data_IF_845132664899
#
_entry.id   IF_845132664899
#
_cell.length_a   1.000
_cell.length_b   1.000
_cell.length_c   1.000
_cell.angle_alpha   90.00
_cell.angle_beta   90.00
_cell.angle_gamma   90.00
#
_symmetry.space_group_name_H-M   'P 1'
#
loop_
_entity.id
_entity.type
_entity.pdbx_description
1 polymer ?
#
# COMPACT_ATOMS: atom_id res chain seq x y z
N UNK A 1 37.79 -36.76 -19.38
CA UNK A 1 37.31 -35.76 -18.27
C UNK A 1 36.86 -34.98 -18.98
N UNK A 2 35.70 -34.69 -19.30
CA UNK A 2 34.54 -33.11 -19.44
C UNK A 2 34.02 -32.90 -19.62
N UNK A 3 32.84 -32.79 -18.98
CA UNK A 3 31.52 -32.78 -19.26
C UNK A 3 30.70 -31.89 -19.85
N UNK A 4 30.44 -31.39 -20.62
CA UNK A 4 29.63 -30.08 -21.03
C UNK A 4 28.17 -30.39 -21.02
N UNK A 5 27.63 -29.80 -19.85
CA UNK A 5 26.22 -29.44 -19.89
C UNK A 5 25.57 -28.56 -21.10
N UNK A 6 25.17 -29.26 -22.00
CA UNK A 6 24.17 -28.55 -22.95
C UNK A 6 22.87 -28.00 -22.65
N UNK A 7 22.84 -27.05 -22.71
CA UNK A 7 21.66 -26.05 -22.24
C UNK A 7 20.28 -26.56 -23.20
N UNK A 8 19.47 -27.60 -22.58
CA UNK A 8 18.05 -27.68 -23.28
C UNK A 8 17.08 -26.73 -23.23
N UNK A 9 17.31 -25.75 -24.63
CA UNK A 9 16.49 -25.02 -24.83
C UNK A 9 15.18 -25.71 -25.15
N UNK A 10 14.23 -25.81 -24.51
CA UNK A 10 12.80 -26.32 -24.47
C UNK A 10 12.43 -25.24 -26.00
N UNK A 11 11.84 -25.87 -26.98
CA UNK A 11 11.17 -25.26 -27.97
C UNK A 11 9.79 -25.70 -27.35
N UNK A 12 9.00 -24.89 -27.34
CA UNK A 12 7.68 -24.55 -26.70
C UNK A 12 6.56 -24.42 -27.71
N UNK A 13 6.06 -25.56 -28.52
CA UNK A 13 5.07 -25.50 -29.46
C UNK A 13 3.84 -24.93 -28.93
N UNK A 14 3.73 -23.94 -29.03
CA UNK A 14 2.38 -23.31 -28.98
C UNK A 14 1.31 -23.55 -29.53
N UNK A 15 -0.01 -24.25 -29.17
CA UNK A 15 -1.13 -24.36 -29.94
C UNK A 15 -2.11 -23.32 -30.53
N UNK A 16 -2.75 -23.00 -31.62
CA UNK A 16 -2.46 -21.64 -32.03
C UNK A 16 -4.06 -20.88 -31.23
N UNK A 17 -4.80 -21.93 -30.81
CA UNK A 17 -6.50 -21.77 -30.32
C UNK A 17 -6.73 -20.35 -29.14
N UNK A 18 -5.79 -20.21 -28.64
CA UNK A 18 -6.18 -19.21 -27.04
C UNK A 18 -4.51 -18.40 -27.04
N UNK A 19 -3.93 -17.64 -28.23
CA UNK A 19 -3.07 -16.13 -27.49
C UNK A 19 -3.92 -15.00 -27.83
N UNK A 20 -3.73 -14.29 -26.37
CA UNK A 20 -4.54 -12.37 -26.58
C UNK A 20 -3.14 -12.16 -26.57
N UNK A 21 -2.56 -11.57 -27.45
CA UNK A 21 -1.55 -10.65 -27.48
C UNK A 21 -1.95 -8.86 -27.07
N UNK A 22 -1.89 -9.31 -25.84
CA UNK A 22 -2.04 -7.98 -24.59
C UNK A 22 -0.61 -6.78 -25.36
N UNK A 23 -1.17 -5.84 -26.03
CA UNK A 23 -0.27 -4.84 -26.23
C UNK A 23 -0.51 -3.80 -25.61
N UNK A 24 -0.34 -3.33 -24.29
CA UNK A 24 -0.30 -2.40 -23.14
C UNK A 24 0.22 -1.24 -23.70
N UNK A 25 -0.77 -0.38 -24.42
CA UNK A 25 -0.28 1.24 -24.17
C UNK A 25 -0.25 1.83 -22.88
N UNK A 26 1.61 1.80 -22.55
CA UNK A 26 1.66 2.83 -21.53
C UNK A 26 1.10 4.25 -21.67
N UNK A 27 -0.33 4.19 -22.00
CA UNK A 27 -0.66 5.83 -21.26
C UNK A 27 -1.01 5.89 -20.09
N UNK A 28 -0.53 6.88 -19.29
CA UNK A 28 -0.98 6.99 -17.75
C UNK A 28 -2.58 6.83 -17.30
N UNK A 29 -2.20 5.78 -16.91
CA UNK A 29 -3.57 4.86 -17.06
C UNK A 29 -4.40 5.89 -16.44
N UNK A 30 -5.88 6.31 -17.23
CA UNK A 30 -6.27 7.44 -16.04
C UNK A 30 -7.64 6.39 -16.11
N UNK A 31 -7.11 5.52 -14.77
CA UNK A 31 -8.19 4.33 -14.54
C UNK A 31 -8.10 4.50 -13.10
N UNK A 32 -9.48 3.96 -12.74
CA UNK A 32 -9.41 3.66 -11.20
C UNK A 32 -8.85 3.16 -10.08
N UNK A 33 -7.70 2.26 -10.82
CA UNK A 33 -6.46 1.68 -9.91
C UNK A 33 -5.22 2.48 -9.50
N UNK A 34 -5.17 2.71 -8.13
CA UNK A 34 -4.09 3.14 -8.18
C UNK A 34 -2.91 2.69 -8.20
N UNK A 35 -2.43 3.87 -8.52
CA UNK A 35 -0.69 3.85 -9.21
C UNK A 35 -0.09 3.82 -8.47
N UNK A 36 1.32 2.48 -8.65
CA UNK A 36 1.74 2.47 -7.44
C UNK A 36 2.79 3.37 -6.96
N UNK A 37 2.69 3.68 -5.38
CA UNK A 37 3.11 4.79 -4.96
C UNK A 37 4.60 4.20 -4.84
N UNK A 38 5.76 4.87 -5.76
CA UNK A 38 6.95 4.47 -5.96
C UNK A 38 7.72 5.73 -4.79
N UNK A 39 7.43 6.54 -3.84
CA UNK A 39 7.81 7.07 -2.95
C UNK A 39 9.50 6.93 -2.82
N UNK A 40 10.14 5.77 -1.91
CA UNK A 40 10.84 5.62 -1.54
C UNK A 40 11.77 3.99 -2.35
N UNK A 41 12.94 4.44 -2.47
CA UNK A 41 13.75 3.17 -2.84
C UNK A 41 13.67 2.33 -1.69
N UNK A 42 12.78 1.12 -1.72
CA UNK A 42 12.49 -0.18 -0.98
C UNK A 42 14.02 -0.82 -1.14
N UNK A 43 14.72 -1.09 -2.22
CA UNK A 43 16.20 -2.15 -2.15
C UNK A 43 17.13 -0.69 -1.22
N UNK A 44 17.09 -0.06 -1.42
CA UNK A 44 17.84 0.87 -0.44
C UNK A 44 17.47 0.56 0.96
N UNK A 45 16.25 1.05 1.47
CA UNK A 45 15.99 0.31 2.69
C UNK A 45 16.26 -1.42 2.80
N UNK A 46 16.04 -2.01 2.15
CA UNK A 46 16.33 -3.60 2.22
C UNK A 46 18.05 -3.46 2.64
N UNK A 47 18.48 -3.10 1.91
CA UNK A 47 20.34 -2.75 2.00
C UNK A 47 20.70 -1.98 3.57
N UNK A 48 19.82 -1.37 3.60
CA UNK A 48 20.54 -0.57 5.09
C UNK A 48 19.91 -1.87 6.36
N UNK A 49 18.86 -1.92 6.50
CA UNK A 49 18.30 -3.04 7.54
C UNK A 49 18.57 -4.43 7.24
N UNK A 50 19.68 -4.74 6.37
CA UNK A 50 19.50 -6.02 5.69
C UNK A 50 17.97 -7.32 6.26
N UNK A 51 17.38 -6.69 5.82
CA UNK A 51 16.34 -7.32 5.99
C UNK A 51 15.19 -7.54 7.68
N UNK A 52 16.09 -6.79 8.66
CA UNK A 52 15.62 -7.06 9.75
C UNK A 52 14.77 -5.76 10.29
N UNK A 53 14.54 -5.77 11.27
CA UNK A 53 13.44 -4.23 12.19
C UNK A 53 14.74 -3.49 12.68
N UNK A 54 14.24 -2.22 12.89
CA UNK A 54 15.33 -1.43 13.26
C UNK A 54 14.37 -0.34 13.66
N UNK A 55 14.54 0.47 14.94
CA UNK A 55 13.98 1.36 15.73
C UNK A 55 14.44 2.89 15.08
N UNK A 56 15.65 2.58 14.89
CA UNK A 56 16.56 3.99 14.71
C UNK A 56 16.40 4.26 13.44
N UNK A 57 16.37 5.97 13.10
CA UNK A 57 15.95 7.19 12.25
C UNK A 57 16.81 6.55 11.02
N UNK A 58 16.13 5.94 9.99
CA UNK A 58 17.02 5.84 8.87
C UNK A 58 17.06 6.88 7.70
N UNK A 59 18.01 6.80 7.01
CA UNK A 59 18.15 7.90 5.77
C UNK A 59 18.20 7.25 4.55
N UNK A 60 16.65 7.29 3.99
CA UNK A 60 16.07 7.14 2.66
C UNK A 60 16.26 7.99 1.67
N UNK A 61 16.78 7.53 0.63
CA UNK A 61 16.73 7.90 -0.92
C UNK A 61 15.56 8.35 -1.54
N UNK A 62 15.03 9.75 -1.70
CA UNK A 62 13.57 9.79 -2.46
C UNK A 62 14.00 9.40 -4.34
N UNK A 63 13.10 8.67 -4.74
CA UNK A 63 12.52 8.38 -5.74
C UNK A 63 12.11 9.53 -6.73
N UNK A 64 11.69 10.51 -6.07
CA UNK A 64 10.32 11.53 -6.74
C UNK A 64 9.57 11.37 -7.62
N UNK A 65 9.31 10.06 -7.72
CA UNK A 65 7.96 9.25 -8.44
C UNK A 65 8.81 8.56 -9.35
N UNK A 66 9.84 8.30 -9.70
CA UNK A 66 10.62 7.63 -11.01
C UNK A 66 10.67 6.53 -10.24
N UNK A 67 10.23 5.20 -11.12
CA UNK A 67 10.54 3.83 -11.29
C UNK A 67 12.17 3.38 -10.71
N UNK A 68 12.76 2.66 -9.67
CA UNK A 68 13.35 2.43 -8.92
C UNK A 68 14.38 1.46 -10.36
N UNK A 69 13.52 0.50 -11.02
CA UNK A 69 14.41 -0.27 -11.87
C UNK A 69 14.69 0.57 -13.51
N UNK A 70 13.09 1.28 -13.72
CA UNK A 70 13.88 1.75 -15.07
C UNK A 70 13.93 3.60 -15.39
N UNK A 71 13.91 3.78 -13.98
CA UNK A 71 14.28 5.52 -13.87
C UNK A 71 13.14 6.20 -14.44
N UNK A 72 11.77 5.53 -15.24
CA UNK A 72 10.89 6.31 -15.85
C UNK A 72 10.28 7.06 -14.70
N UNK A 73 9.55 8.09 -15.24
CA UNK A 73 8.61 9.27 -14.05
C UNK A 73 7.05 8.42 -14.26
N UNK A 74 6.99 7.99 -12.93
CA UNK A 74 5.58 6.77 -12.92
C UNK A 74 4.64 8.09 -12.03
N UNK A 75 4.76 8.54 -11.38
CA UNK A 75 4.21 9.51 -10.36
C UNK A 75 4.40 10.37 -10.79
N UNK A 76 3.19 11.77 -11.45
CA UNK A 76 3.68 13.20 -11.41
C UNK A 76 3.60 14.34 -10.26
N UNK A 77 4.19 15.72 -10.20
CA UNK A 77 4.03 16.18 -9.16
C UNK A 77 5.10 15.60 -7.86
N UNK A 78 5.68 14.63 -8.00
CA UNK A 78 6.56 14.39 -6.53
C UNK A 78 7.49 14.93 -6.94
N UNK A 79 8.62 15.29 -6.22
CA UNK A 79 9.84 15.17 -5.83
C UNK A 79 10.50 16.48 -5.51
N UNK A 80 11.33 16.92 -4.67
CA UNK A 80 12.01 17.92 -3.69
C UNK A 80 11.71 17.72 -2.09
N UNK A 81 11.51 18.81 -1.68
CA UNK A 81 10.85 18.60 -0.12
C UNK A 81 11.87 18.81 0.77
N UNK A 82 11.52 18.67 2.03
CA UNK A 82 12.50 19.08 3.51
C UNK A 82 13.18 17.58 3.39
N UNK A 83 14.47 17.80 3.94
CA UNK A 83 15.22 16.29 4.29
C UNK A 83 14.37 15.58 5.37
N UNK A 84 14.18 14.42 5.82
CA UNK A 84 13.82 13.76 6.88
C UNK A 84 14.23 12.27 7.29
N UNK A 85 14.14 11.86 8.51
CA UNK A 85 14.26 10.66 8.72
C UNK A 85 13.17 9.81 8.79
N UNK A 86 13.65 8.64 8.27
CA UNK A 86 12.57 7.82 8.18
C UNK A 86 12.75 6.57 9.43
N UNK A 87 11.29 6.28 9.71
CA UNK A 87 11.01 5.79 11.13
C UNK A 87 10.12 4.27 10.41
N UNK A 88 11.02 2.87 10.72
CA UNK A 88 10.18 1.63 9.99
C UNK A 88 8.83 1.56 11.55
N UNK A 89 7.77 1.37 11.14
CA UNK A 89 6.60 1.18 11.76
C UNK A 89 6.34 -0.74 11.92
N UNK A 90 6.20 -0.73 12.66
CA UNK A 90 5.63 -2.28 13.28
C UNK A 90 4.34 -2.34 13.08
N UNK A 91 3.33 -2.25 11.77
CA UNK A 91 1.73 -2.34 12.17
C UNK A 91 1.63 -3.97 12.13
N UNK A 92 1.92 -4.70 12.25
CA UNK A 92 1.40 -6.13 12.85
C UNK A 92 1.90 -6.44 14.32
N UNK A 93 0.95 -5.79 15.17
CA UNK A 93 1.06 -6.45 16.39
C UNK A 93 0.61 -8.09 16.52
N UNK A 94 1.29 -8.79 17.11
CA UNK A 94 1.66 -9.68 17.49
C UNK A 94 2.16 -10.19 19.06
N UNK A 95 0.77 -10.99 19.82
CA UNK A 95 0.83 -11.31 21.04
C UNK A 95 0.56 -13.00 21.16
N UNK A 96 0.38 -13.32 22.85
CA UNK A 96 -0.19 -14.85 22.82
C UNK A 96 -1.33 -15.05 22.19
N UNK A 97 -1.35 -16.41 21.84
CA UNK A 97 -2.52 -17.33 21.22
C UNK A 97 -3.18 -17.88 22.69
N UNK A 98 -3.02 -17.83 24.06
CA UNK A 98 -3.53 -18.65 25.26
C UNK A 98 -3.98 -17.11 25.80
N UNK A 99 -5.39 -18.17 26.32
CA UNK A 99 -6.17 -17.35 27.22
C UNK A 99 -5.69 -17.19 28.35
N UNK A 100 -6.25 -15.35 28.62
CA UNK A 100 -5.36 -14.51 29.63
C UNK A 100 -3.59 -14.37 29.73
N UNK A 101 -2.93 -14.88 28.49
CA UNK A 101 -2.10 -14.44 27.83
C UNK A 101 -2.12 -12.90 27.29
N UNK A 102 -1.45 -11.97 27.64
CA UNK A 102 -1.15 -10.57 26.94
C UNK A 102 0.10 -10.29 27.48
N UNK A 103 0.62 -9.89 26.31
CA UNK A 103 2.10 -9.27 25.34
C UNK A 103 1.49 -7.16 25.79
N UNK A 104 2.27 -7.27 27.06
CA UNK A 104 2.16 -6.15 27.43
C UNK A 104 3.74 -4.83 26.81
N UNK A 105 3.24 -3.60 26.71
CA UNK A 105 4.43 -2.82 25.76
C UNK A 105 3.76 -1.72 26.56
N UNK A 106 5.20 -0.66 27.26
CA UNK A 106 5.08 0.10 27.64
C UNK A 106 5.59 1.08 26.94
N UNK A 107 4.55 2.59 26.47
CA UNK A 107 5.13 3.95 26.33
C UNK A 107 5.74 4.65 26.34
N UNK A 108 7.19 4.76 25.49
CA UNK A 108 8.14 5.89 26.10
C UNK A 108 7.97 6.52 25.44
N UNK A 109 7.26 6.94 24.24
CA UNK A 109 7.43 8.43 23.90
C UNK A 109 6.36 8.82 22.37
N UNK A 110 5.37 9.54 22.79
CA UNK A 110 4.56 10.06 21.55
C UNK A 110 5.21 10.90 20.72
N UNK A 111 5.47 10.89 19.42
CA UNK A 111 6.28 12.02 18.58
C UNK A 111 5.60 12.42 17.17
N UNK A 112 5.64 13.21 16.74
CA UNK A 112 5.21 13.65 15.10
C UNK A 112 6.45 13.06 14.28
N UNK A 113 5.97 12.16 13.30
CA UNK A 113 6.51 11.99 12.29
C UNK A 113 6.11 12.76 10.97
N UNK A 114 7.42 12.64 10.13
CA UNK A 114 7.40 13.94 8.94
C UNK A 114 6.76 13.05 7.91
N UNK A 115 6.92 11.59 8.16
CA UNK A 115 6.65 10.40 6.41
C UNK A 115 5.14 10.54 6.63
N UNK A 116 4.35 10.29 7.82
CA UNK A 116 2.71 10.22 7.74
C UNK A 116 2.58 11.04 8.38
N UNK A 117 0.74 11.32 7.94
CA UNK A 117 -0.48 12.37 8.98
C UNK A 117 -0.39 12.19 10.36
N UNK A 118 -0.60 10.72 10.89
CA UNK A 118 -0.16 10.15 12.01
C UNK A 118 0.58 10.52 12.76
N UNK A 119 0.57 10.49 14.38
CA UNK A 119 1.87 10.67 15.11
C UNK A 119 2.00 9.24 15.48
N UNK A 120 3.53 9.23 16.03
CA UNK A 120 4.07 7.17 16.24
C UNK A 120 4.02 7.44 17.55
N UNK A 121 3.93 6.11 18.35
CA UNK A 121 4.61 6.17 19.08
C UNK A 121 5.37 4.91 19.34
N UNK A 122 6.84 5.24 20.33
CA UNK A 122 7.84 4.21 20.98
C UNK A 122 7.31 3.53 21.81
N UNK A 123 7.22 2.84 21.89
CA UNK A 123 6.75 1.18 22.34
C UNK A 123 7.76 0.54 22.92
N UNK A 124 7.93 -0.37 24.49
CA UNK A 124 9.19 -1.23 24.13
C UNK A 124 8.13 -2.20 25.93
N UNK A 125 8.45 -3.41 25.00
CA UNK A 125 8.15 -4.61 25.81
C UNK A 125 9.17 -5.73 26.01
N UNK A 126 9.05 -7.28 26.41
CA UNK A 126 9.70 -7.70 26.60
C UNK A 126 10.95 -8.13 25.25
N UNK A 127 10.17 -8.40 23.64
CA UNK A 127 10.84 -8.55 22.81
C UNK A 127 11.61 -7.15 21.87
N UNK A 128 11.10 -6.06 23.01
CA UNK A 128 12.72 -4.93 22.15
C UNK A 128 11.93 -3.39 22.35
N UNK A 129 12.48 -2.63 21.19
CA UNK A 129 11.63 -1.51 21.30
C UNK A 129 11.22 -1.53 20.05
N UNK A 130 9.98 -0.87 19.57
CA UNK A 130 9.36 -0.61 18.09
C UNK A 130 8.75 0.32 18.10
N UNK A 131 8.44 0.96 17.09
CA UNK A 131 7.78 2.21 16.48
C UNK A 131 6.28 1.62 15.77
N UNK A 132 5.27 2.24 16.42
CA UNK A 132 4.00 1.73 16.14
C UNK A 132 3.17 3.30 16.02
N UNK A 133 2.16 2.98 14.89
CA UNK A 133 0.68 4.18 15.02
C UNK A 133 0.45 4.50 16.62
N UNK A 134 0.18 5.76 16.58
CA UNK A 134 -0.67 6.60 18.01
C UNK A 134 -2.18 6.46 18.01
N UNK A 135 -2.38 6.22 19.05
CA UNK A 135 -4.00 6.30 18.74
C UNK A 135 -4.17 7.60 19.76
N UNK A 136 -5.69 8.32 19.97
CA UNK A 136 -5.63 9.54 19.69
C UNK A 136 -5.61 10.31 21.03
N UNK A 137 -5.73 9.14 22.29
CA UNK A 137 -5.36 9.72 23.17
C UNK A 137 -4.44 8.51 24.28
N UNK A 138 -3.31 8.44 22.79
CA UNK A 138 -2.27 7.52 24.04
C UNK A 138 -1.25 8.52 24.10
N UNK A 139 -0.33 8.25 26.01
CA UNK A 139 0.09 8.90 26.48
C UNK A 139 1.77 8.21 26.32
N UNK A 140 2.35 9.15 27.30
CA UNK A 140 3.92 8.39 27.64
C UNK A 140 3.65 7.63 28.78
N UNK A 141 4.39 6.59 28.98
CA UNK A 141 4.12 5.87 30.54
C UNK A 141 2.87 4.87 30.15
N UNK A 142 2.03 4.81 29.49
CA UNK A 142 0.71 4.37 29.54
C UNK A 142 1.17 2.80 28.87
N UNK A 143 0.94 1.83 29.65
CA UNK A 143 0.64 0.60 29.13
C UNK A 143 -0.25 0.28 28.35
N UNK A 144 -0.01 -0.35 26.87
CA UNK A 144 -0.67 -1.16 25.89
C UNK A 144 -0.58 -2.52 26.00
N UNK A 145 -1.64 -3.57 25.77
CA UNK A 145 -1.41 -5.02 26.32
C UNK A 145 -2.17 -5.04 24.10
N UNK A 146 -1.31 -6.51 23.78
CA UNK A 146 -1.50 -6.95 22.48
C UNK A 146 -1.88 -8.52 23.03
N UNK A 147 -3.22 -9.09 22.21
CA UNK A 147 -3.48 -10.42 22.39
C UNK A 147 -4.36 -10.67 21.11
N UNK A 148 -3.62 -12.31 20.96
CA UNK A 148 -4.10 -13.10 19.51
C UNK A 148 -5.33 -13.69 19.49
N UNK A 149 -5.51 -14.23 20.59
CA UNK A 149 -6.95 -15.03 21.77
C UNK A 149 -8.02 -14.54 20.94
N UNK A 150 -8.81 -15.79 20.34
CA UNK A 150 -10.36 -14.82 20.38
C UNK A 150 -11.32 -15.80 21.37
N UNK A 151 -11.96 -15.02 22.17
CA UNK A 151 -13.06 -15.16 23.65
C UNK A 151 -14.09 -15.94 23.08
N UNK A 152 -14.95 -16.68 23.03
CA UNK A 152 -16.55 -17.22 22.85
C UNK A 152 -17.04 -15.91 22.62
N UNK A 153 -17.10 -15.26 24.00
CA UNK A 153 -17.83 -14.10 24.19
C UNK A 153 -16.99 -12.79 23.30
N UNK A 154 -17.36 -11.21 22.76
CA UNK A 154 -16.94 -10.47 22.20
C UNK A 154 -16.70 -10.16 23.17
N UNK A 155 -15.67 -9.04 23.68
CA UNK A 155 -15.25 -7.92 24.60
C UNK A 155 -15.31 -6.60 23.68
N UNK A 156 -15.21 -5.60 24.96
CA UNK A 156 -15.17 -4.28 24.85
C UNK A 156 -13.58 -3.88 24.60
N UNK A 157 -13.50 -3.77 23.59
CA UNK A 157 -12.09 -3.10 23.63
C UNK A 157 -11.43 -1.97 24.24
N UNK A 158 -10.21 -1.79 24.90
CA UNK A 158 -9.56 -1.03 25.39
C UNK A 158 -8.84 -0.20 24.31
N UNK A 159 -8.69 1.02 24.40
CA UNK A 159 -8.10 2.12 23.36
C UNK A 159 -6.00 2.09 23.62
N UNK A 160 -5.74 1.31 22.42
CA UNK A 160 -4.64 1.82 22.25
C UNK A 160 -4.23 0.21 22.31
N UNK A 161 -5.05 -0.84 22.69
CA UNK A 161 -4.77 -2.33 22.65
C UNK A 161 -4.97 -2.84 21.70
N UNK A 162 -4.49 -4.18 21.19
CA UNK A 162 -4.73 -4.54 20.10
C UNK A 162 -5.23 -6.34 20.27
N UNK A 163 -6.46 -6.57 19.31
CA UNK A 163 -6.83 -7.94 19.48
C UNK A 163 -7.27 -8.68 17.73
N UNK A 164 -7.16 -9.48 17.94
CA UNK A 164 -7.86 -10.01 16.44
C UNK A 164 -9.36 -9.51 16.36
N UNK A 165 -10.21 -9.62 15.33
CA UNK A 165 -11.33 -8.13 15.17
C UNK A 165 -12.39 -9.51 15.28
N UNK A 166 -12.07 -11.08 15.31
CA UNK A 166 -13.29 -11.91 16.31
C UNK A 166 -13.22 -11.21 17.65
N UNK A 167 -12.55 -10.91 18.28
CA UNK A 167 -12.64 -10.64 19.98
C UNK A 167 -13.32 -9.24 19.94
N UNK A 168 -13.64 -8.54 19.20
CA UNK A 168 -13.76 -7.08 19.71
C UNK A 168 -15.39 -6.65 19.36
N UNK A 169 -16.35 -6.77 20.49
CA UNK A 169 -17.68 -6.29 20.11
C UNK A 169 -18.06 -5.36 19.04
N UNK A 170 -19.26 -5.63 18.39
CA UNK A 170 -19.98 -5.11 17.21
C UNK A 170 -20.12 -3.71 17.99
N UNK A 171 -19.88 -2.59 16.69
CA UNK A 171 -20.17 -1.18 17.40
C UNK A 171 -18.45 -0.71 18.06
N UNK A 172 -17.40 -1.80 18.13
CA UNK A 172 -15.85 -0.97 18.13
C UNK A 172 -15.61 -0.41 17.36
N UNK A 173 -14.53 0.88 17.50
CA UNK A 173 -14.19 1.76 16.69
C UNK A 173 -12.48 1.04 16.41
N UNK A 174 -11.90 0.61 15.47
CA UNK A 174 -10.65 0.11 15.52
C UNK A 174 -9.83 1.04 13.98
N UNK A 175 -8.28 0.85 14.08
CA UNK A 175 -7.16 1.15 12.93
C UNK A 175 -6.85 0.52 12.90
N UNK A 176 -5.31 0.51 12.06
CA UNK A 176 -4.13 -0.40 11.36
C UNK A 176 -5.26 -2.14 11.24
N UNK A 177 -6.18 -1.92 10.27
CA UNK A 177 -6.54 -3.64 10.43
C UNK A 177 -6.15 -4.17 9.53
N UNK A 178 -5.58 -4.95 9.69
CA UNK A 178 -4.97 -6.09 9.00
C UNK A 178 -5.82 -6.55 7.59
N UNK A 179 -5.29 -6.38 6.17
CA UNK A 179 -5.98 -6.94 4.93
C UNK A 179 -6.00 -8.86 5.27
N UNK A 180 -5.18 -9.22 5.70
CA UNK A 180 -5.19 -11.10 5.11
C UNK A 180 -4.50 -11.28 6.91
N UNK A 181 -4.70 -12.56 7.51
CA UNK A 181 -3.96 -13.10 9.04
C UNK A 181 -3.25 -13.64 8.44
N UNK A 182 -1.97 -12.88 8.35
CA UNK A 182 -0.18 -12.78 7.89
C UNK A 182 0.25 -12.91 9.05
N UNK A 183 1.21 -14.17 8.90
CA UNK A 183 2.25 -13.92 9.88
C UNK A 183 3.52 -12.27 9.27
N UNK A 184 3.92 -12.30 10.77
CA UNK A 184 4.34 -10.76 10.41
C UNK A 184 5.96 -11.03 9.82
N UNK A 185 5.76 -10.00 8.36
CA UNK A 185 7.18 -10.37 7.24
C UNK A 185 7.29 -8.43 7.26
N UNK A 186 8.68 -8.92 7.25
CA UNK A 186 9.49 -7.45 7.09
C UNK A 186 10.20 -7.35 5.63
N UNK A 187 10.05 -6.29 5.10
CA UNK A 187 9.72 -5.00 5.59
C UNK A 187 8.14 -4.50 5.36
N UNK A 188 7.26 -4.84 6.85
CA UNK A 188 5.71 -4.05 6.08
C UNK A 188 5.44 -3.17 5.92
N UNK A 189 4.70 -3.52 4.38
CA UNK A 189 3.76 -2.13 3.83
C UNK A 189 2.98 -1.33 4.29
N UNK A 190 2.86 -0.30 4.43
CA UNK A 190 1.04 0.50 4.37
C UNK A 190 0.25 -0.22 3.69
N UNK A 191 0.56 -1.11 2.48
CA UNK A 191 -0.38 -1.77 2.02
C UNK A 191 -0.87 -3.27 2.26
N UNK A 192 -0.42 -3.37 3.80
CA UNK A 192 -0.66 -4.77 4.33
C UNK A 192 -1.69 -4.52 5.14
N UNK A 193 -1.81 -2.83 5.77
CA UNK A 193 -2.95 -2.87 6.39
C UNK A 193 -3.96 -1.65 5.74
N UNK A 194 -5.19 -1.62 6.82
CA UNK A 194 -5.86 -0.47 6.20
C UNK A 194 -6.19 0.33 7.11
N UNK A 195 -6.43 1.60 7.18
CA UNK A 195 -6.79 2.60 8.62
C UNK A 195 -5.84 2.82 9.28
N UNK A 196 -4.40 4.31 8.20
CA UNK A 196 -3.21 4.21 8.88
C UNK A 196 -2.89 5.81 8.99
N UNK A 197 -4.10 6.34 8.17
CA UNK A 197 -4.59 7.71 7.70
C UNK A 197 -4.84 8.64 9.45
N UNK A 198 -4.26 9.60 9.67
CA UNK A 198 -4.41 10.38 11.19
C UNK A 198 -6.04 10.57 10.98
N UNK A 199 -6.76 10.53 12.11
CA UNK A 199 -8.11 10.97 12.70
C UNK A 199 -8.36 9.47 12.31
N UNK A 200 -8.23 8.76 11.63
CA UNK A 200 -9.06 7.81 10.94
C UNK A 200 -9.72 6.56 11.69
N UNK A 201 -11.15 5.88 11.28
CA UNK A 201 -10.77 4.76 12.52
C UNK A 201 -11.96 3.90 11.34
N UNK A 202 -12.61 2.29 11.95
CA UNK A 202 -13.01 1.65 11.15
C UNK A 202 -14.08 1.14 12.57
N UNK A 203 -15.50 0.89 12.22
CA UNK A 203 -16.42 0.59 13.04
C UNK A 203 -16.62 -1.14 12.66
N UNK A 204 -16.77 -2.20 13.48
CA UNK A 204 -17.39 -3.38 12.86
C UNK A 204 -18.34 -3.63 13.71
N UNK A 205 -19.08 -3.93 12.22
CA UNK A 205 -20.67 -4.04 11.94
C UNK A 205 -21.23 -5.34 12.78
N UNK A 206 -20.57 -6.04 12.31
CA UNK A 206 -21.23 -7.87 12.68
C UNK A 206 -19.91 -8.88 11.94
N UNK A 207 -20.53 -10.18 13.06
CA UNK A 207 -19.57 -10.92 12.85
C UNK A 207 -20.70 -11.94 11.82
N UNK A 208 -19.85 -13.00 10.85
CA UNK A 208 -20.79 -13.94 10.10
C UNK A 208 -19.44 -14.93 10.87
N UNK A 209 -20.11 -16.19 11.41
CA UNK A 209 -19.09 -17.14 10.90
C UNK A 209 -17.52 -17.10 11.11
N UNK A 210 -16.86 -17.25 9.94
CA UNK A 210 -15.25 -17.16 9.63
C UNK A 210 -14.72 -15.69 9.13
N UNK A 211 -15.92 -14.61 9.06
CA UNK A 211 -15.54 -13.29 9.05
C UNK A 211 -16.69 -11.81 9.86
N UNK A 212 -15.43 -11.47 9.83
CA UNK A 212 -16.07 -9.62 10.05
C UNK A 212 -16.37 -8.69 9.35
N UNK A 213 -17.31 -8.44 9.15
CA UNK A 213 -17.68 -7.00 8.16
C UNK A 213 -17.85 -5.82 9.54
N UNK A 214 -16.70 -4.97 8.58
CA UNK A 214 -16.10 -3.60 9.01
C UNK A 214 -16.26 -2.87 7.28
N UNK A 215 -16.58 -1.67 8.51
CA UNK A 215 -17.06 -0.15 7.60
C UNK A 215 -16.11 0.75 7.73
N UNK A 216 -15.34 1.38 6.98
CA UNK A 216 -13.99 2.38 7.33
C UNK A 216 -15.30 3.85 7.45
N UNK A 217 -15.25 3.69 8.67
CA UNK A 217 -15.94 5.11 9.22
C UNK A 217 -14.55 6.52 8.71
N UNK A 218 -14.34 6.60 7.93
CA UNK A 218 -13.04 7.70 7.58
C UNK A 218 -14.38 9.02 7.79
N UNK A 219 -13.75 9.64 8.50
CA UNK A 219 -14.34 11.14 8.66
C UNK A 219 -13.87 11.59 7.09
N UNK A 220 -14.94 12.34 6.90
CA UNK A 220 -15.36 13.32 5.47
C UNK A 220 -14.26 13.94 4.73
N UNK A 221 -14.03 13.13 3.72
CA UNK A 221 -12.48 14.59 2.77
C UNK A 221 -13.47 15.21 1.41
N UNK A 222 -13.28 16.23 1.76
CA UNK A 222 -13.52 17.11 0.52
C UNK A 222 -12.06 16.61 -0.35
N UNK A 223 -11.98 15.89 -1.53
CA UNK A 223 -11.61 16.20 -3.17
C UNK A 223 -12.97 15.40 -4.15
N UNK A 224 -13.47 14.14 -3.30
CA UNK A 224 -14.39 13.52 -4.03
C UNK A 224 -15.08 12.97 -2.49
N UNK A 225 -16.36 14.16 -2.29
CA UNK A 225 -17.51 13.97 -1.16
C UNK A 225 -18.27 12.68 -1.02
N UNK A 226 -17.70 11.32 -0.96
CA UNK A 226 -18.28 10.18 -0.98
C UNK A 226 -17.95 9.46 0.53
N UNK A 227 -18.49 9.57 1.66
CA UNK A 227 -17.98 8.94 3.26
C UNK A 227 -17.82 7.59 2.67
N UNK A 228 -16.92 7.08 2.71
CA UNK A 228 -17.19 5.78 2.88
C UNK A 228 -17.29 4.73 3.49
N UNK A 229 -18.73 4.26 3.37
CA UNK A 229 -19.18 3.45 4.34
C UNK A 229 -19.26 2.09 3.29
N UNK A 230 -18.24 1.79 2.53
CA UNK A 230 -17.08 0.97 2.31
C UNK A 230 -16.93 -0.67 3.38
N UNK A 231 -17.88 -1.48 2.99
CA UNK A 231 -18.20 -2.39 3.73
C UNK A 231 -17.21 -3.87 3.27
N UNK A 232 -16.10 -3.86 4.32
CA UNK A 232 -14.73 -4.68 4.07
C UNK A 232 -15.34 -6.24 4.90
N UNK A 233 -14.82 -7.31 3.50
CA UNK A 233 -15.32 -8.69 4.82
C UNK A 233 -13.87 -9.12 4.89
N UNK A 234 -13.79 -9.36 5.93
CA UNK A 234 -12.33 -9.68 6.74
C UNK A 234 -12.51 -11.16 7.52
N UNK A 235 -11.03 -11.71 7.70
CA UNK A 235 -10.83 -12.98 8.74
C UNK A 235 -11.36 -12.54 9.72
N UNK A 236 -11.99 -13.31 10.75
CA UNK A 236 -12.03 -13.16 12.11
C UNK A 236 -10.29 -13.14 12.83
N UNK A 237 -9.22 -13.55 12.33
CA UNK A 237 -8.66 -14.02 12.79
C UNK A 237 -6.99 -12.84 12.85
N UNK A 238 -7.27 -12.06 11.67
CA UNK A 238 -6.59 -10.87 11.35
C UNK A 238 -6.65 -9.86 12.39
N UNK A 239 -5.48 -9.22 12.82
CA UNK A 239 -5.33 -7.91 13.77
C UNK A 239 -5.75 -6.25 13.67
N UNK A 240 -6.51 -6.10 14.55
CA UNK A 240 -6.79 -4.36 15.05
C UNK A 240 -6.27 -3.31 16.47
N UNK A 241 -6.28 -2.69 15.75
CA UNK A 241 -6.03 -1.74 17.16
C UNK A 241 -7.17 -1.34 17.40
N UNK A 242 -7.55 -1.25 18.74
CA UNK A 242 -8.72 -0.21 19.32
C UNK A 242 -8.70 1.05 19.37
N UNK A 243 -9.19 1.89 18.72
CA UNK A 243 -9.43 3.37 18.96
C UNK A 243 -9.37 4.28 17.82
N UNK A 244 -9.36 5.49 18.12
CA UNK A 244 -8.94 6.34 16.43
C UNK A 244 -7.68 6.61 16.05
N UNK A 245 -7.09 6.53 14.91
CA UNK A 245 -5.76 7.57 15.01
C UNK A 245 -5.46 8.91 15.62
N UNK A 246 -4.44 8.82 16.01
CA UNK A 246 -3.64 10.52 16.57
C UNK A 246 -4.03 11.40 15.43
N UNK A 247 -3.71 12.62 15.68
CA UNK A 247 -3.51 13.64 14.74
C UNK A 247 -4.59 14.31 14.26
N UNK A 248 -6.27 14.30 14.50
CA UNK A 248 -7.48 14.47 14.05
C UNK A 248 -7.13 15.87 12.85
N UNK A 249 -6.98 16.81 13.83
CA UNK A 249 -7.23 18.36 13.51
C UNK A 249 -5.85 18.33 11.88
N UNK A 250 -4.91 17.56 12.00
CA UNK A 250 -4.35 17.21 10.65
C UNK A 250 -5.11 17.82 9.13
N UNK A 251 -6.53 17.70 8.89
CA UNK A 251 -6.92 17.92 7.99
C UNK A 251 -7.96 19.03 7.98
N UNK A 252 -7.79 20.11 9.34
CA UNK A 252 -8.32 21.10 9.32
C UNK A 252 -6.93 22.34 9.10
N UNK A 253 -5.61 21.54 8.79
CA UNK A 253 -4.65 22.80 8.51
C UNK A 253 -4.41 23.07 7.22
N UNK A 254 -4.31 24.87 7.51
CA UNK A 254 -4.32 25.38 5.93
C UNK A 254 -3.07 25.94 5.76
N UNK A 255 -2.53 25.20 4.65
CA UNK A 255 -1.11 25.44 4.69
C UNK A 255 -0.22 26.37 3.77
N UNK A 256 -1.41 27.40 3.87
CA UNK A 256 -1.04 28.95 3.45
C UNK A 256 -0.62 29.10 2.06
N UNK A 257 0.66 28.58 1.63
CA UNK A 257 1.64 29.33 0.72
C UNK A 257 2.13 28.05 -0.37
N UNK A 258 2.18 28.20 -2.02
CA UNK A 258 2.63 27.26 -2.78
C UNK A 258 3.81 26.65 -2.22
N UNK A 259 4.70 27.45 -1.73
CA UNK A 259 5.82 27.12 -0.98
C UNK A 259 5.99 26.37 0.19
N UNK A 260 4.73 26.32 0.78
CA UNK A 260 4.87 24.85 1.90
C UNK A 260 4.51 23.14 1.22
N UNK A 261 3.59 23.38 0.32
CA UNK A 261 3.35 22.25 -1.03
C UNK A 261 5.08 21.72 -1.43
N UNK A 262 5.69 22.70 -2.04
CA UNK A 262 7.46 22.33 -2.07
C UNK A 262 8.05 21.86 -0.67
N UNK A 263 7.85 22.48 0.10
CA UNK A 263 8.53 21.42 1.57
C UNK A 263 7.70 20.10 1.50
N UNK A 264 6.66 19.76 1.08
CA UNK A 264 6.20 18.60 1.44
C UNK A 264 6.65 17.78 0.28
N UNK A 265 7.50 18.24 -0.95
CA UNK A 265 7.75 17.62 -2.29
C UNK A 265 6.53 17.35 -2.76
N UNK A 266 5.59 18.57 -3.31
CA UNK A 266 5.17 18.48 -4.09
C UNK A 266 5.49 19.40 -5.18
N UNK A 267 5.62 19.10 -6.34
CA UNK A 267 5.50 20.27 -7.57
C UNK A 267 4.26 20.33 -7.98
N UNK A 268 4.51 21.54 -8.92
CA UNK A 268 2.92 22.24 -9.58
C UNK A 268 2.66 21.43 -10.27
N UNK A 269 1.29 21.54 -10.72
CA UNK A 269 0.87 20.89 -11.71
C UNK A 269 1.11 21.56 -13.43
N UNK A 270 0.88 20.26 -14.85
CA UNK A 270 0.97 21.19 -15.69
C UNK A 270 0.14 22.27 -16.01
N UNK A 271 0.61 23.17 -16.73
CA UNK A 271 0.24 24.57 -17.57
C UNK A 271 -0.63 23.82 -18.63
N UNK A 272 -0.48 22.62 -19.13
CA UNK A 272 -1.48 22.19 -20.07
C UNK A 272 -2.63 22.52 -20.62
N UNK A 273 -3.14 22.92 -21.07
CA UNK A 273 -4.39 22.73 -21.00
C UNK A 273 -5.10 21.80 -21.69
N UNK A 274 -6.33 20.88 -20.90
CA UNK A 274 -6.67 19.86 -21.48
C UNK A 274 -8.37 20.01 -21.58
N UNK A 275 -9.03 19.83 -22.44
CA UNK A 275 -10.30 20.06 -22.28
C UNK A 275 -11.15 18.67 -21.87
N UNK A 276 -12.05 19.81 -21.02
CA UNK A 276 -13.08 18.33 -19.94
C UNK A 276 -13.64 17.26 -20.96
N UNK A 277 -13.50 15.81 -20.68
CA UNK A 277 -14.55 15.20 -21.60
C UNK A 277 -15.35 14.95 -20.63
N UNK A 278 -15.93 13.62 -20.99
CA UNK A 278 -17.40 13.12 -19.64
C UNK A 278 -16.86 12.40 -19.20
N UNK A 279 -15.94 12.12 -18.65
CA UNK A 279 -14.93 11.96 -17.32
C UNK A 279 -15.48 12.66 -16.44
N UNK A 280 -15.75 14.35 -16.66
CA UNK A 280 -15.68 15.04 -15.33
C UNK A 280 -17.12 15.75 -15.34
N UNK A 281 -17.42 15.72 -14.47
CA UNK A 281 -18.73 16.02 -13.40
C UNK A 281 -19.38 14.74 -13.02
N UNK A 282 -20.45 15.22 -11.89
CA UNK A 282 -20.85 14.75 -10.42
C UNK A 282 -21.64 13.39 -11.08
N UNK A 283 -21.11 12.26 -10.58
CA UNK A 283 -21.25 11.08 -11.09
C UNK A 283 -22.05 10.65 -9.54
N UNK A 284 -23.20 10.59 -9.34
CA UNK A 284 -24.04 9.55 -8.40
C UNK A 284 -23.77 8.24 -8.92
N UNK A 285 -23.12 7.26 -7.91
CA UNK A 285 -23.51 5.93 -7.78
C UNK A 285 -23.63 5.02 -6.52
N UNK A 286 -24.48 4.35 -6.88
CA UNK A 286 -24.89 3.85 -5.80
C UNK A 286 -23.58 2.98 -5.06
N UNK A 287 -23.81 2.95 -3.17
CA UNK A 287 -22.60 1.88 -3.04
C UNK A 287 -22.25 0.73 -3.13
N UNK A 288 -21.38 0.77 -3.68
CA UNK A 288 -20.81 -0.51 -4.08
C UNK A 288 -21.17 -1.75 -2.91
N UNK A 289 -21.02 -3.04 -3.56
CA UNK A 289 -21.32 -4.17 -2.60
C UNK A 289 -19.88 -4.28 -1.35
N UNK A 290 -20.45 -5.12 -0.63
CA UNK A 290 -19.11 -5.38 0.17
C UNK A 290 -18.15 -5.93 -0.48
N UNK A 291 -16.82 -5.60 -0.14
CA UNK A 291 -15.70 -6.36 -0.55
C UNK A 291 -14.91 -7.34 0.14
N UNK A 292 -14.96 -8.49 -0.29
CA UNK A 292 -14.73 -9.63 0.40
C UNK A 292 -12.89 -9.29 -0.48
N UNK A 293 -11.62 -9.14 0.61
CA UNK A 293 -10.40 -9.40 -0.35
C UNK A 293 -9.72 -10.70 -0.37
N UNK A 294 -9.35 -11.08 -1.42
CA UNK A 294 -8.77 -12.61 -1.83
C UNK A 294 -6.94 -12.05 -1.99
N UNK A 295 -6.30 -13.10 -1.23
CA UNK A 295 -4.74 -13.35 -1.74
C UNK A 295 -4.49 -12.83 -3.12
N UNK A 296 -3.81 -12.39 -3.00
CA UNK A 296 -3.19 -11.54 -4.72
C UNK A 296 -2.17 -12.97 -5.08
N UNK A 297 -2.54 -13.91 -5.93
CA UNK A 297 -1.80 -14.99 -6.37
C UNK A 297 -0.49 -14.51 -6.83
N UNK A 298 0.40 -15.15 -6.89
CA UNK A 298 1.78 -14.91 -7.76
C UNK A 298 1.27 -14.43 -9.16
N UNK A 299 1.89 -13.09 -9.59
CA UNK A 299 2.15 -12.39 -10.72
C UNK A 299 1.95 -13.47 -11.72
N UNK A 300 1.96 -13.78 -12.72
CA UNK A 300 2.02 -14.18 -13.79
C UNK A 300 3.25 -14.20 -14.64
N UNK A 301 3.67 -15.55 -14.49
CA UNK A 301 4.94 -15.57 -15.29
C UNK A 301 5.09 -14.59 -16.69
N UNK A 302 5.94 -13.30 -16.42
CA UNK A 302 6.48 -12.87 -17.51
C UNK A 302 7.13 -13.06 -18.94
N UNK A 303 6.62 -14.23 -19.35
CA UNK A 303 7.15 -14.60 -20.72
C UNK A 303 7.16 -13.68 -21.98
N UNK A 304 8.90 -13.45 -21.62
CA UNK A 304 9.35 -12.25 -23.04
C UNK A 304 9.44 -13.04 -24.09
N UNK A 305 8.69 -12.78 -24.98
CA UNK A 305 9.04 -13.83 -26.40
C UNK A 305 10.06 -12.32 -27.20
N UNK A 306 11.32 -13.75 -27.69
CA UNK A 306 11.46 -12.61 -28.67
C UNK A 306 11.16 -13.21 -30.38
N UNK A 307 10.46 -12.56 -31.17
CA UNK A 307 9.78 -13.84 -32.54
C UNK A 307 10.89 -13.36 -33.09
N UNK A 308 10.99 -14.35 -33.73
CA UNK A 308 12.22 -14.70 -34.88
C UNK A 308 11.81 -13.67 -36.72
N UNK A 309 12.66 -13.57 -36.82
CA UNK A 309 12.15 -12.96 -38.59
C UNK A 309 11.05 -13.34 -39.00
N UNK A 310 11.09 -14.56 -39.66
CA UNK A 310 10.40 -15.33 -40.01
C UNK A 310 8.72 -15.51 -39.07
N UNK A 311 8.97 -15.65 -38.02
CA UNK A 311 7.85 -15.49 -37.26
C UNK A 311 6.98 -13.90 -37.30
N UNK A 312 7.55 -13.37 -37.20
CA UNK A 312 6.84 -11.39 -37.32
C UNK A 312 6.60 -11.20 -38.73
N UNK A 313 7.25 -12.01 -39.73
CA UNK A 313 6.70 -11.88 -41.16
C UNK A 313 5.89 -12.27 -41.58
N UNK A 314 6.20 -13.83 -41.51
CA UNK A 314 5.02 -15.10 -42.18
C UNK A 314 5.62 -15.11 -43.57
N UNK A 315 6.73 -14.59 -43.56
CA UNK A 315 7.76 -14.69 -45.31
C UNK A 315 8.97 -15.62 -45.04
N UNK A 316 8.76 -16.70 -45.55
CA UNK A 316 10.15 -17.53 -46.07
C UNK A 316 11.51 -17.12 -47.20
N UNK A 317 12.57 -16.37 -46.61
CA UNK A 317 13.05 -15.82 -47.60
C UNK A 317 14.16 -14.52 -47.38
N UNK A 318 15.03 -14.26 -47.74
CA UNK A 318 15.90 -13.36 -47.79
C UNK A 318 15.59 -12.02 -48.04
N UNK A 319 14.82 -11.44 -48.23
CA UNK A 319 14.06 -9.97 -48.63
C UNK A 319 13.58 -9.14 -47.47
N UNK A 320 14.50 -8.09 -47.23
CA UNK A 320 14.73 -6.59 -46.63
C UNK A 320 13.07 -6.47 -46.17
N UNK A 321 13.12 -6.26 -45.11
CA UNK A 321 11.66 -5.43 -44.50
C UNK A 321 12.21 -4.20 -44.66
N UNK A 322 10.89 -3.41 -45.35
CA UNK A 322 10.72 -1.84 -44.23
C UNK A 322 11.24 -2.28 -43.12
N UNK A 323 11.46 -1.17 -42.68
CA UNK A 323 11.41 -1.16 -41.07
C UNK A 323 10.37 -0.79 -40.83
N UNK A 324 9.51 -1.84 -40.13
CA UNK A 324 7.95 -1.79 -39.34
C UNK A 324 8.48 -1.73 -38.21
N UNK A 325 8.44 -0.45 -37.57
CA UNK A 325 8.03 -0.48 -36.13
C UNK A 325 8.85 -0.85 -35.42
N UNK A 326 10.03 -0.15 -34.94
CA UNK A 326 10.64 -0.28 -33.49
C UNK A 326 9.41 -0.21 -32.22
N UNK A 327 9.01 -0.94 -31.62
CA UNK A 327 8.27 -0.86 -30.14
C UNK A 327 8.85 -0.57 -29.24
N UNK A 328 9.08 0.95 -29.24
CA UNK A 328 9.19 1.89 -28.85
C UNK A 328 9.59 3.32 -29.53
N UNK A 329 9.28 4.51 -29.08
CA UNK A 329 9.26 6.01 -28.80
C UNK A 329 8.26 6.31 -29.73
N UNK A 330 8.06 7.65 -29.85
CA UNK A 330 7.40 8.57 -31.02
C UNK A 330 8.40 9.27 -31.32
N UNK A 331 8.07 9.93 -32.38
CA UNK A 331 8.76 11.25 -32.32
C UNK A 331 7.43 11.79 -33.35
N UNK A 332 6.28 13.13 -32.76
CA UNK A 332 5.82 13.41 -33.51
C UNK A 332 6.40 14.48 -34.85
N UNK A 333 5.52 14.30 -36.30
CA UNK A 333 6.17 15.11 -37.23
C UNK A 333 5.21 15.47 -38.06
N UNK A 334 4.23 16.68 -37.97
CA UNK A 334 3.88 17.05 -38.62
C UNK A 334 4.63 18.35 -39.17
N UNK A 335 4.30 19.01 -40.26
CA UNK A 335 3.38 18.81 -41.74
C UNK A 335 4.73 18.15 -42.63
N UNK A 336 3.94 18.34 -44.07
CA UNK A 336 3.55 19.37 -44.85
C UNK A 336 2.18 19.03 -45.86
#
# INVERSE_FOLDING_TARGET
MQTGVGSALRCVQLSPHVLFMLTKRFMPARGTKPLPRYLWDMEDLKKQTKGKYTHEPLILHRLGGRDPKTGRKINQHIGGGTKFDYFMIDFHRRGPKEPNATYDERVIEVRRDPNRTCFIALVAGWEGKRWILATENMKAGQIISTTCYIPESPQEGKEGNAYPLGALAPGSLVNSVEKFPNERKYPTTDDDVFIVTAGTCAEIIRHQDDFVVIRASCFEFLIYKLPHKHEFVLSKECMATVGRLSHAEFHDKIFGSAQMHRRFGYKMASGLFQKKDGYLGRKIRRLPPPRTLKPEGPPPESLSFTLTKEQQSGLTGIHRMPHMAQAGFNYREYPD
#
